data_IF_745945628868
#
_entry.id   IF_745945628868
#
_cell.length_a   1.000
_cell.length_b   1.000
_cell.length_c   1.000
_cell.angle_alpha   90.00
_cell.angle_beta   90.00
_cell.angle_gamma   90.00
#
_symmetry.space_group_name_H-M   'P 1'
#
loop_
_entity.id
_entity.type
_entity.pdbx_description
1 polymer ?
#
# COMPACT_ATOMS: atom_id res chain seq x y z
N UNK A 1 11.14 5.20 -31.22
CA UNK A 1 10.62 4.33 -29.87
C UNK A 1 11.93 4.17 -29.09
N UNK A 2 11.93 4.83 -27.64
CA UNK A 2 12.77 4.84 -26.67
C UNK A 2 12.82 3.38 -26.33
N UNK A 3 14.08 2.65 -26.50
CA UNK A 3 14.57 1.28 -26.48
C UNK A 3 16.13 1.92 -25.49
N UNK A 4 16.18 2.67 -24.59
CA UNK A 4 17.17 3.18 -24.13
C UNK A 4 16.94 3.14 -22.69
N UNK A 5 18.01 2.11 -21.94
CA UNK A 5 18.13 2.32 -20.56
C UNK A 5 17.32 1.92 -19.91
N UNK A 6 16.99 0.79 -19.43
CA UNK A 6 16.68 -0.33 -18.07
C UNK A 6 17.23 -1.19 -18.45
N UNK A 7 18.31 -1.49 -18.77
CA UNK A 7 18.96 -3.05 -19.03
C UNK A 7 20.33 -3.10 -18.22
N UNK A 8 20.57 -2.28 -17.42
CA UNK A 8 21.94 -2.15 -16.64
C UNK A 8 20.95 -2.26 -15.15
N UNK A 9 19.89 -3.44 -14.64
CA UNK A 9 19.51 -3.06 -13.07
C UNK A 9 20.20 -4.42 -12.77
N UNK A 10 20.29 -4.56 -11.56
CA UNK A 10 20.09 -5.51 -10.34
C UNK A 10 18.58 -6.07 -10.16
N UNK A 11 17.87 -5.83 -10.70
CA UNK A 11 16.26 -6.45 -10.79
C UNK A 11 15.60 -4.86 -9.54
N UNK A 12 14.78 -5.11 -8.63
CA UNK A 12 14.30 -4.20 -7.61
C UNK A 12 15.28 -4.34 -6.18
N UNK A 13 16.19 -4.77 -6.50
CA UNK A 13 17.17 -5.10 -5.15
C UNK A 13 16.34 -5.84 -3.94
N UNK A 14 16.92 -6.72 -3.07
CA UNK A 14 16.33 -7.32 -1.64
C UNK A 14 15.40 -7.24 -0.85
N UNK A 15 13.97 -7.46 -0.63
CA UNK A 15 13.50 -6.77 0.13
C UNK A 15 13.90 -7.33 1.70
N UNK A 16 14.35 -5.62 2.43
CA UNK A 16 15.04 -6.20 3.86
C UNK A 16 13.86 -5.80 4.80
N UNK A 17 13.24 -6.38 6.00
CA UNK A 17 12.63 -6.02 6.81
C UNK A 17 13.00 -6.73 7.87
N UNK A 18 12.53 -5.65 8.79
CA UNK A 18 12.79 -5.88 10.50
C UNK A 18 12.39 -7.49 10.91
N UNK A 19 11.60 -8.58 10.59
CA UNK A 19 11.07 -9.56 10.98
C UNK A 19 11.34 -10.48 9.63
N UNK A 20 12.41 -10.19 8.51
CA UNK A 20 12.17 -10.88 7.38
C UNK A 20 13.44 -11.91 7.54
N UNK A 21 13.20 -12.99 7.52
CA UNK A 21 14.39 -14.50 7.65
C UNK A 21 14.98 -14.74 6.69
N UNK A 22 14.37 -14.17 5.62
CA UNK A 22 15.05 -14.59 3.84
C UNK A 22 15.23 -12.91 3.09
N UNK A 23 16.29 -13.38 2.24
CA UNK A 23 16.37 -12.73 1.14
C UNK A 23 15.60 -12.60 0.17
N UNK A 24 14.46 -11.37 -0.21
CA UNK A 24 14.21 -11.82 -1.39
C UNK A 24 14.29 -10.85 -2.43
N UNK A 25 14.55 -11.34 -3.63
CA UNK A 25 15.17 -10.51 -5.04
C UNK A 25 13.26 -10.82 -5.94
N UNK A 26 12.99 -9.82 -6.43
CA UNK A 26 12.21 -10.02 -7.60
C UNK A 26 12.77 -9.16 -8.66
N UNK A 27 12.05 -10.20 -9.54
CA UNK A 27 12.74 -9.70 -11.18
C UNK A 27 11.51 -9.92 -11.76
N UNK A 28 11.36 -8.90 -12.66
CA UNK A 28 10.45 -8.66 -13.77
C UNK A 28 10.34 -9.76 -14.90
N UNK A 29 9.56 -10.54 -15.08
CA UNK A 29 9.01 -11.06 -16.40
C UNK A 29 9.86 -10.73 -17.44
N UNK A 30 9.27 -9.29 -17.81
CA UNK A 30 10.37 -8.92 -18.89
C UNK A 30 11.48 -8.83 -18.96
N UNK A 31 12.80 -8.78 -17.92
CA UNK A 31 13.95 -8.87 -17.84
C UNK A 31 14.84 -9.48 -18.74
N UNK A 32 15.31 -9.37 -19.54
CA UNK A 32 16.90 -10.47 -20.41
C UNK A 32 17.86 -11.00 -19.80
N UNK A 33 18.64 -11.71 -20.27
CA UNK A 33 19.39 -12.76 -19.62
C UNK A 33 20.77 -11.56 -18.63
N UNK A 34 21.19 -10.99 -19.05
CA UNK A 34 22.31 -9.92 -18.91
C UNK A 34 21.60 -9.42 -16.83
N UNK A 35 20.15 -8.90 -16.55
CA UNK A 35 19.31 -8.74 -15.37
C UNK A 35 19.81 -10.12 -14.59
N UNK A 36 19.01 -11.11 -15.34
CA UNK A 36 18.69 -11.78 -14.54
C UNK A 36 19.98 -12.80 -13.97
N UNK A 37 21.20 -12.47 -14.61
CA UNK A 37 22.32 -12.81 -13.89
C UNK A 37 22.86 -12.03 -12.84
N UNK A 38 22.76 -10.57 -13.36
CA UNK A 38 22.72 -9.65 -12.54
C UNK A 38 22.36 -9.92 -10.96
N UNK A 39 20.58 -9.92 -10.97
CA UNK A 39 20.09 -10.39 -10.23
C UNK A 39 20.86 -11.54 -9.23
N UNK A 40 21.20 -12.34 -9.81
CA UNK A 40 21.44 -13.78 -9.36
C UNK A 40 22.66 -13.60 -8.58
N UNK A 41 23.01 -12.72 -8.99
CA UNK A 41 24.75 -12.65 -8.56
C UNK A 41 24.90 -11.72 -7.15
N UNK A 42 23.84 -10.21 -7.13
CA UNK A 42 23.43 -9.53 -6.09
C UNK A 42 22.79 -10.48 -5.08
N UNK A 43 21.96 -11.32 -5.45
CA UNK A 43 21.06 -12.26 -4.45
C UNK A 43 22.38 -13.00 -3.59
N UNK A 44 23.22 -13.54 -4.44
CA UNK A 44 24.78 -14.15 -3.60
C UNK A 44 25.55 -13.19 -2.87
N UNK A 45 25.66 -11.93 -3.24
CA UNK A 45 26.46 -10.94 -2.17
C UNK A 45 25.56 -10.69 -1.03
N UNK A 46 24.45 -10.28 -1.51
CA UNK A 46 23.46 -10.36 -0.06
C UNK A 46 23.61 -11.41 1.10
N UNK A 47 23.60 -12.53 0.53
CA UNK A 47 23.84 -13.81 1.46
C UNK A 47 25.36 -14.11 1.79
N UNK A 48 26.28 -13.89 1.17
CA UNK A 48 27.50 -13.80 1.57
C UNK A 48 27.80 -12.67 2.87
N UNK A 49 27.11 -11.39 2.12
CA UNK A 49 27.42 -10.07 3.26
C UNK A 49 26.49 -10.43 5.10
N UNK A 50 25.92 -11.45 4.90
CA UNK A 50 24.89 -11.74 5.51
C UNK A 50 24.02 -10.57 5.71
N UNK A 51 23.34 -9.65 4.72
CA UNK A 51 22.47 -8.60 4.86
C UNK A 51 21.78 -8.99 5.77
N UNK A 52 20.75 -9.95 6.18
CA UNK A 52 20.03 -9.88 7.44
C UNK A 52 20.36 -9.91 8.73
N UNK A 53 21.36 -10.45 8.94
CA UNK A 53 22.27 -10.15 10.30
C UNK A 53 22.91 -8.46 10.42
N UNK A 54 23.27 -8.26 9.98
CA UNK A 54 23.75 -6.41 9.34
C UNK A 54 22.14 -5.72 9.61
N UNK A 55 20.82 -6.51 9.01
CA UNK A 55 19.63 -5.42 9.31
C UNK A 55 19.46 -5.65 10.86
N UNK A 56 19.46 -7.19 11.34
CA UNK A 56 18.82 -6.82 12.51
C UNK A 56 19.70 -6.13 13.22
N UNK A 57 21.06 -5.81 13.02
CA UNK A 57 21.91 -5.16 14.00
C UNK A 57 21.51 -3.61 13.97
N UNK A 58 21.44 -3.32 12.53
CA UNK A 58 20.51 -1.78 12.52
C UNK A 58 19.50 -1.62 13.24
N UNK A 59 18.42 -2.47 13.22
CA UNK A 59 17.15 -2.22 13.42
C UNK A 59 17.56 -2.14 14.98
N UNK A 60 17.81 -3.63 15.71
CA UNK A 60 18.41 -3.34 17.12
C UNK A 60 18.63 -1.79 17.54
N UNK A 61 19.73 -1.35 16.96
CA UNK A 61 20.61 -0.14 17.18
C UNK A 61 19.58 1.26 16.52
N UNK A 62 18.99 1.14 16.55
CA UNK A 62 17.73 2.46 15.92
C UNK A 62 16.84 2.31 17.03
N UNK A 63 16.34 0.82 17.32
CA UNK A 63 15.45 0.96 18.45
C UNK A 63 15.70 1.42 19.83
N UNK A 64 17.35 1.14 20.08
CA UNK A 64 18.01 2.06 21.31
C UNK A 64 17.60 3.26 21.25
N UNK A 65 18.03 3.46 20.05
CA UNK A 65 17.90 5.31 19.86
C UNK A 65 17.45 5.77 19.68
N UNK A 66 15.92 4.98 19.99
CA UNK A 66 14.40 5.81 20.75
C UNK A 66 13.39 5.83 19.09
N UNK A 67 13.49 4.94 18.04
CA UNK A 67 13.22 4.95 16.68
C UNK A 67 11.56 4.94 16.90
N UNK A 68 11.69 4.19 18.18
CA UNK A 68 10.06 4.16 18.25
C UNK A 68 9.19 5.58 18.72
N UNK A 69 9.94 5.81 19.53
CA UNK A 69 9.05 7.34 19.73
C UNK A 69 9.36 8.49 18.88
N UNK A 70 10.12 8.46 17.52
CA UNK A 70 10.04 9.30 16.82
C UNK A 70 8.72 8.88 15.83
N UNK A 71 8.48 7.48 15.35
CA UNK A 71 7.55 7.30 15.03
C UNK A 71 6.44 6.99 15.20
N UNK A 72 6.32 7.22 16.72
CA UNK A 72 4.46 7.33 17.47
C UNK A 72 4.71 8.97 17.81
N UNK A 73 5.77 10.18 17.34
CA UNK A 73 5.28 11.49 16.70
C UNK A 73 4.64 11.17 15.54
N UNK A 74 5.25 11.13 14.72
CA UNK A 74 4.92 11.32 13.16
C UNK A 74 3.13 10.36 13.21
N UNK A 75 2.99 10.02 13.52
CA UNK A 75 1.34 9.50 13.70
C UNK A 75 0.27 9.67 14.16
N UNK A 76 0.50 10.99 15.10
CA UNK A 76 -0.05 12.14 15.93
C UNK A 76 0.04 13.23 14.90
N UNK A 77 0.33 13.70 13.88
CA UNK A 77 0.44 14.27 12.98
C UNK A 77 -0.22 14.57 11.94
N UNK A 78 -0.18 12.90 11.45
CA UNK A 78 -1.53 12.41 10.27
C UNK A 78 -2.38 12.24 11.03
N UNK A 79 -3.50 13.06 9.99
CA UNK A 79 -5.09 12.81 10.28
C UNK A 79 -5.56 11.11 10.66
N UNK A 80 -5.72 10.78 11.67
CA UNK A 80 -5.94 9.50 12.35
C UNK A 80 -5.69 8.90 11.48
N UNK A 81 -5.29 8.37 10.87
CA UNK A 81 -4.51 7.24 10.34
C UNK A 81 -4.83 5.87 11.17
N UNK A 82 -6.14 4.84 10.75
CA UNK A 82 -5.89 3.42 11.82
C UNK A 82 -6.31 3.94 12.55
N UNK A 83 -7.55 4.63 13.32
CA UNK A 83 -8.45 4.06 14.46
C UNK A 83 -9.08 2.83 13.76
N UNK A 84 -8.74 1.44 14.01
CA UNK A 84 -9.84 0.25 13.76
C UNK A 84 -11.17 0.48 14.23
N UNK A 85 -12.17 1.02 12.85
CA UNK A 85 -13.31 1.33 13.60
C UNK A 85 -14.01 -0.10 13.83
N UNK A 86 -14.63 -0.32 15.06
CA UNK A 86 -15.27 -1.66 16.04
C UNK A 86 -15.90 -1.45 14.50
N UNK A 87 -16.06 -2.94 13.96
CA UNK A 87 -16.65 -3.58 12.84
C UNK A 87 -17.66 -2.79 12.74
N UNK A 88 -17.81 -2.02 11.51
CA UNK A 88 -18.70 -1.62 11.09
C UNK A 88 -19.40 -2.94 10.08
N UNK A 89 -20.03 -3.44 10.38
CA UNK A 89 -21.00 -4.55 9.29
C UNK A 89 -21.06 -3.69 8.38
N UNK A 90 -20.83 -4.70 7.09
CA UNK A 90 -21.23 -4.27 5.97
C UNK A 90 -22.73 -4.28 5.51
N UNK A 91 -23.45 -3.05 5.47
CA UNK A 91 -24.76 -3.18 5.09
C UNK A 91 -25.37 -4.37 4.35
N UNK A 92 -26.36 -4.38 4.21
CA UNK A 92 -27.22 -6.02 2.86
C UNK A 92 -26.75 -5.63 1.49
N UNK A 93 -25.97 -6.66 0.82
CA UNK A 93 -25.26 -6.25 -0.29
C UNK A 93 -26.12 -5.87 -1.64
N UNK A 94 -25.76 -4.61 -2.00
CA UNK A 94 -26.96 -3.97 -3.12
C UNK A 94 -26.20 -4.14 -4.56
N UNK A 95 -27.07 -4.26 -5.84
CA UNK A 95 -25.77 -4.22 -6.99
C UNK A 95 -25.58 -2.37 -7.13
N UNK A 96 -23.58 -2.66 -7.58
CA UNK A 96 -23.54 -1.60 -7.42
C UNK A 96 -23.48 -1.44 -8.62
N UNK A 97 -23.87 0.37 -9.23
CA UNK A 97 -23.93 0.38 -10.58
C UNK A 97 -23.16 1.78 -11.14
N UNK A 98 -22.99 2.21 -10.07
CA UNK A 98 -22.35 3.97 -10.10
C UNK A 98 -20.74 3.78 -9.01
N UNK A 99 -19.48 4.41 -10.34
CA UNK A 99 -18.35 4.57 -9.27
C UNK A 99 -18.01 6.01 -9.37
N UNK A 100 -17.21 6.72 -8.11
CA UNK A 100 -17.03 7.83 -7.53
C UNK A 100 -15.37 7.23 -7.72
N UNK A 101 -14.97 8.22 -8.64
CA UNK A 101 -13.54 8.65 -8.82
C UNK A 101 -12.85 9.34 -7.94
N UNK A 102 -11.61 9.52 -8.05
CA UNK A 102 -11.06 10.73 -7.00
C UNK A 102 -10.42 10.33 -5.80
N UNK A 103 -10.65 9.36 -5.13
CA UNK A 103 -9.85 8.86 -3.66
C UNK A 103 -8.68 8.67 -3.46
N UNK A 104 -7.92 8.73 -2.73
CA UNK A 104 -7.18 8.42 -2.39
C UNK A 104 -6.39 6.68 -2.10
N UNK A 105 -5.63 6.06 -2.58
CA UNK A 105 -6.17 4.63 -2.45
C UNK A 105 -5.36 4.18 -0.86
N UNK A 106 -4.87 5.13 -0.45
CA UNK A 106 -4.62 5.17 1.03
C UNK A 106 -5.59 5.21 1.87
N UNK A 107 -6.54 5.64 1.32
CA UNK A 107 -7.95 6.41 2.31
C UNK A 107 -9.26 5.50 1.48
N UNK A 108 -9.16 4.08 0.42
CA UNK A 108 -10.13 3.84 0.25
C UNK A 108 -10.77 3.02 1.04
N UNK A 109 -10.47 2.34 2.34
CA UNK A 109 -11.22 1.38 3.46
C UNK A 109 -11.62 2.72 4.28
N UNK A 110 -11.31 3.66 4.71
CA UNK A 110 -12.06 4.79 5.78
C UNK A 110 -13.23 5.57 4.92
N UNK A 111 -13.03 5.61 3.48
CA UNK A 111 -13.97 5.74 2.58
C UNK A 111 -15.22 5.11 2.91
N UNK A 112 -14.99 3.61 2.37
CA UNK A 112 -15.92 3.03 2.33
C UNK A 112 -16.27 2.64 3.74
N UNK A 113 -15.96 2.51 4.83
CA UNK A 113 -16.00 2.66 6.32
C UNK A 113 -17.34 3.54 6.88
N UNK A 114 -16.96 5.00 6.31
CA UNK A 114 -18.32 5.73 6.46
C UNK A 114 -19.43 5.49 5.64
N UNK A 115 -19.01 5.09 4.59
CA UNK A 115 -20.67 5.04 3.84
C UNK A 115 -21.42 4.00 4.66
N UNK A 116 -20.61 2.51 4.93
CA UNK A 116 -20.96 1.61 5.84
C UNK A 116 -21.81 1.98 7.30
N UNK A 117 -20.96 2.97 7.58
CA UNK A 117 -21.48 3.96 9.18
C UNK A 117 -22.93 4.37 8.62
N UNK A 118 -23.12 5.36 7.15
CA UNK A 118 -24.48 5.62 6.97
C UNK A 118 -25.50 5.01 6.76
N UNK A 119 -25.38 3.82 6.78
CA UNK A 119 -25.98 2.06 6.36
C UNK A 119 -26.13 2.71 4.32
N UNK A 120 -24.73 2.63 4.02
CA UNK A 120 -24.85 2.43 2.15
C UNK A 120 -23.60 1.68 1.92
N UNK A 121 -24.23 0.81 1.37
CA UNK A 121 -23.54 -0.56 0.64
C UNK A 121 -22.74 0.09 -0.37
N UNK A 122 -21.41 0.01 0.01
CA UNK A 122 -20.02 0.76 -1.01
C UNK A 122 -19.09 -0.82 -1.07
N UNK A 123 -18.52 -0.77 -1.86
CA UNK A 123 -17.27 -1.07 -2.27
C UNK A 123 -16.16 -0.82 -2.87
N UNK A 124 -14.70 -1.22 -2.92
CA UNK A 124 -13.33 -0.45 -2.88
C UNK A 124 -13.24 -1.14 -4.74
N UNK A 125 -13.04 -0.32 -5.44
CA UNK A 125 -12.43 -1.09 -7.04
C UNK A 125 -10.99 -0.36 -7.55
N UNK A 126 -10.80 -0.19 -8.36
CA UNK A 126 -9.78 0.05 -9.46
C UNK A 126 -10.67 0.08 -10.80
N UNK A 127 -11.09 1.35 -11.09
CA UNK A 127 -11.33 2.17 -12.36
C UNK A 127 -10.31 2.42 -13.44
N UNK A 128 -10.74 3.00 -14.57
CA UNK A 128 -9.92 3.43 -15.68
C UNK A 128 -9.00 3.86 -15.17
N UNK A 129 -9.03 4.81 -14.32
CA UNK A 129 -8.70 6.07 -13.87
C UNK A 129 -7.62 5.90 -12.18
N UNK A 130 -7.55 4.98 -11.88
CA UNK A 130 -7.33 4.97 -10.39
C UNK A 130 -7.98 4.39 -9.44
N UNK A 131 -8.08 4.68 -8.36
CA UNK A 131 -8.86 3.66 -7.33
C UNK A 131 -10.19 4.33 -7.40
N UNK A 132 -11.71 4.03 -7.21
CA UNK A 132 -12.50 4.16 -7.04
C UNK A 132 -13.67 3.46 -6.15
N UNK A 133 -14.56 4.08 -5.57
CA UNK A 133 -15.65 3.82 -4.73
C UNK A 133 -16.83 2.97 -5.23
N UNK A 134 -17.30 1.79 -5.82
CA UNK A 134 -18.53 1.43 -6.33
C UNK A 134 -19.76 1.39 -5.29
N UNK A 135 -20.65 2.61 -6.08
CA UNK A 135 -22.25 2.52 -5.13
C UNK A 135 -23.16 1.93 -5.77
N UNK A 136 -24.54 1.80 -5.43
CA UNK A 136 -25.88 1.80 -5.84
C UNK A 136 -25.84 3.31 -6.66
N UNK A 137 -26.69 3.24 -8.06
CA UNK A 137 -26.77 4.54 -8.41
C UNK A 137 -28.05 5.39 -7.65
N UNK A 138 -28.61 4.61 -6.95
CA UNK A 138 -29.39 5.79 -5.97
C UNK A 138 -28.63 6.44 -4.53
N UNK A 139 -27.96 5.80 -4.45
CA UNK A 139 -26.71 6.48 -3.42
C UNK A 139 -25.64 7.18 -3.62
N UNK A 140 -25.84 7.31 -4.92
CA UNK A 140 -24.21 8.22 -5.08
C UNK A 140 -24.01 9.61 -5.11
N UNK A 141 -25.39 10.37 -4.86
CA UNK A 141 -25.58 11.52 -4.42
C UNK A 141 -25.26 12.26 -3.28
N UNK A 142 -25.81 11.01 -2.40
CA UNK A 142 -25.91 11.06 -1.20
C UNK A 142 -24.20 10.43 -0.67
N UNK A 143 -23.37 9.66 -1.12
CA UNK A 143 -22.56 9.23 -0.93
C UNK A 143 -20.93 10.08 -1.16
N UNK A 144 -21.41 10.96 -2.64
CA UNK A 144 -20.19 12.04 -3.03
C UNK A 144 -20.58 13.23 -1.64
N UNK A 145 -22.03 13.55 -1.31
CA UNK A 145 -21.82 14.30 -0.41
C UNK A 145 -21.00 14.20 1.24
N UNK A 146 -21.36 13.24 1.52
CA UNK A 146 -20.91 12.05 2.76
C UNK A 146 -19.22 12.38 2.77
N UNK A 147 -18.82 11.94 1.48
CA UNK A 147 -17.28 11.81 0.90
C UNK A 147 -16.40 13.13 1.23
N UNK A 148 -18.00 14.27 0.03
CA UNK A 148 -16.96 15.36 0.47
C UNK A 148 -16.98 16.20 2.60
N UNK A 149 -18.23 15.96 2.78
CA UNK A 149 -17.94 16.21 3.98
C UNK A 149 -16.75 15.51 4.82
N UNK A 150 -16.58 14.53 4.81
CA UNK A 150 -15.54 13.91 5.47
C UNK A 150 -13.64 14.16 5.08
N UNK A 151 -13.98 14.78 3.81
CA UNK A 151 -12.66 15.57 2.99
C UNK A 151 -11.76 13.97 2.28
N UNK A 152 -12.83 13.70 1.46
CA UNK A 152 -12.02 12.40 1.18
C UNK A 152 -12.36 13.10 -0.60
N UNK A 153 -12.77 13.71 -0.71
CA UNK A 153 -13.25 13.93 -2.45
C UNK A 153 -13.51 15.56 -2.60
#
# INVERSE_FOLDING_TARGET
MGASYEAIGFGYGPGVGEDYDRVICIISRASGAPVIAGAIRYARECARGKLLDKARQEFVAVKKAGWDRVLGGLVKDSPKLHEEPEGVAAPPSKPVSAEIPGIDILQLEDAVNVLWSNNIYASSGMGCTGPVILVASEDKANSVQLLKEAGYL
#
